data_IF_077890164240
#
_entry.id   IF_077890164240
#
_cell.length_a   1.000
_cell.length_b   1.000
_cell.length_c   1.000
_cell.angle_alpha   90.00
_cell.angle_beta   90.00
_cell.angle_gamma   90.00
#
_symmetry.space_group_name_H-M   'P 1'
#
loop_
_entity.id
_entity.type
_entity.pdbx_description
1 polymer ?
#
# COMPACT_ATOMS: atom_id res chain seq x y z
N UNK A 1 6.65 -2.56 -0.58
CA UNK A 1 6.39 -1.25 -1.23
C UNK A 1 8.29 -0.40 -1.54
N UNK A 2 9.22 -0.44 -1.03
CA UNK A 2 9.81 0.21 -2.21
C UNK A 2 10.23 -0.25 -3.57
N UNK A 3 9.77 -2.07 -3.12
CA UNK A 3 10.55 -2.25 -4.84
C UNK A 3 9.05 -2.37 -5.56
N UNK A 4 7.58 -1.73 -5.46
CA UNK A 4 7.03 -1.74 -6.39
C UNK A 4 7.44 -0.34 -7.02
N UNK A 5 7.65 0.66 -5.88
CA UNK A 5 7.75 2.07 -6.95
C UNK A 5 9.36 1.96 -7.50
N UNK A 6 10.32 0.99 -7.85
CA UNK A 6 11.17 0.63 -8.07
C UNK A 6 10.78 0.14 -9.61
N UNK A 7 9.60 -1.09 -9.50
CA UNK A 7 9.49 -1.90 -10.82
C UNK A 7 8.57 -1.07 -11.58
N UNK A 8 7.95 0.25 -11.47
CA UNK A 8 7.02 0.78 -11.88
C UNK A 8 7.53 2.15 -12.22
N UNK A 9 8.48 2.68 -12.01
CA UNK A 9 9.06 3.97 -12.11
C UNK A 9 7.80 5.24 -11.42
N UNK A 10 6.71 5.04 -10.95
CA UNK A 10 5.60 5.30 -10.13
C UNK A 10 6.30 6.53 -8.83
N UNK A 11 5.88 7.51 -8.57
CA UNK A 11 6.14 8.50 -7.66
C UNK A 11 4.91 8.27 -6.28
N UNK A 12 4.03 7.38 -6.60
CA UNK A 12 2.76 7.20 -5.52
C UNK A 12 1.88 5.95 -5.60
N UNK A 13 1.58 5.07 -5.17
CA UNK A 13 0.54 4.37 -4.92
C UNK A 13 -0.51 4.52 -4.47
N UNK A 14 -1.82 3.74 -5.15
CA UNK A 14 -3.31 3.81 -4.48
C UNK A 14 -3.62 2.74 -4.11
N UNK A 15 -4.23 3.09 -2.79
CA UNK A 15 -4.66 1.50 -2.11
C UNK A 15 -5.89 1.34 -0.88
N UNK A 16 -6.38 0.10 -1.27
CA UNK A 16 -7.09 0.16 -0.27
C UNK A 16 -6.50 -0.37 1.05
N UNK A 17 -7.12 -0.69 2.01
CA UNK A 17 -6.51 -1.35 3.17
C UNK A 17 -6.70 -2.83 3.16
N UNK A 18 -7.50 -3.46 2.19
CA UNK A 18 -7.59 -5.20 1.89
C UNK A 18 -6.52 -5.07 1.14
N UNK A 19 -5.71 -4.08 0.23
CA UNK A 19 -4.42 -4.79 -0.95
C UNK A 19 -3.39 -4.82 -0.39
N UNK A 20 -3.12 -3.94 0.76
CA UNK A 20 -1.99 -4.04 1.08
C UNK A 20 -2.18 -5.30 2.20
N UNK A 21 -2.95 -5.21 3.04
CA UNK A 21 -3.25 -6.97 3.54
C UNK A 21 -2.80 -8.03 2.70
N UNK A 22 -3.40 -8.21 1.53
CA UNK A 22 -3.26 -8.98 0.49
C UNK A 22 -1.35 -9.26 0.06
N UNK A 23 -1.05 -7.80 -0.19
CA UNK A 23 0.24 -8.25 -0.42
C UNK A 23 1.24 -8.58 0.00
N UNK A 24 1.05 -7.53 1.49
CA UNK A 24 1.83 -8.32 3.40
C UNK A 24 1.60 -9.23 3.27
N UNK A 25 0.16 -10.31 3.02
CA UNK A 25 0.62 -11.82 3.17
C UNK A 25 1.22 -12.60 2.40
N UNK A 26 1.21 -12.34 0.83
CA UNK A 26 1.80 -12.29 -0.33
C UNK A 26 3.78 -12.53 -0.18
N UNK A 27 4.08 -10.77 0.20
CA UNK A 27 5.04 -10.47 0.69
C UNK A 27 5.87 -11.42 1.90
N UNK A 28 5.22 -11.26 2.70
CA UNK A 28 5.79 -11.82 4.27
C UNK A 28 5.24 -13.14 4.61
N UNK A 29 6.10 -14.20 5.67
CA UNK A 29 4.76 -15.24 6.54
C UNK A 29 3.65 -15.00 6.89
N UNK A 30 2.77 -15.69 6.59
CA UNK A 30 1.17 -15.25 7.21
C UNK A 30 1.21 -14.22 8.87
N UNK A 31 0.73 -12.89 8.19
CA UNK A 31 1.10 -12.20 9.55
C UNK A 31 -0.26 -11.90 10.25
N UNK A 32 -0.23 -11.91 11.79
CA UNK A 32 -1.58 -12.31 12.43
C UNK A 32 -2.53 -10.43 11.96
N UNK A 33 -2.13 -9.81 11.00
CA UNK A 33 -2.60 -8.13 10.84
C UNK A 33 -3.76 -8.59 10.26
N UNK A 34 -4.81 -7.92 10.57
CA UNK A 34 -6.35 -7.50 10.35
C UNK A 34 -6.18 -6.35 9.21
N UNK A 35 -7.70 -6.23 8.31
CA UNK A 35 -7.90 -5.06 7.66
C UNK A 35 -8.22 -3.78 8.24
N UNK A 36 -8.12 -4.12 9.77
CA UNK A 36 -8.34 -2.86 10.19
C UNK A 36 -7.34 -2.91 10.82
N UNK A 37 -5.99 -3.26 11.43
CA UNK A 37 -4.84 -2.74 11.92
C UNK A 37 -4.30 -2.63 10.83
N UNK A 38 -4.31 -2.68 9.17
CA UNK A 38 -3.88 -1.81 8.40
C UNK A 38 -4.46 -0.46 8.23
N UNK A 39 -5.80 -0.96 8.80
CA UNK A 39 -6.81 1.23 8.11
C UNK A 39 -6.29 1.65 9.61
N UNK A 40 -6.21 1.17 10.56
CA UNK A 40 -5.39 1.99 12.02
C UNK A 40 -3.99 2.72 11.65
N UNK A 41 -3.19 1.95 11.14
CA UNK A 41 -1.99 2.39 10.67
C UNK A 41 -2.28 3.54 9.62
N UNK A 42 -2.89 3.14 8.68
CA UNK A 42 -2.64 4.53 7.76
C UNK A 42 -3.22 5.60 8.34
N UNK A 43 -4.53 5.20 9.18
CA UNK A 43 -5.09 6.69 9.73
C UNK A 43 -4.25 7.69 10.67
N UNK A 44 -4.18 6.34 11.67
CA UNK A 44 -3.61 6.87 13.01
C UNK A 44 -2.27 7.10 13.42
N UNK A 45 -1.52 6.25 12.83
CA UNK A 45 0.07 6.32 12.95
C UNK A 45 0.45 7.17 11.36
N UNK A 46 -0.26 6.76 10.13
CA UNK A 46 0.70 7.82 9.44
C UNK A 46 -0.33 8.68 8.52
N UNK A 47 -1.36 8.92 9.19
CA UNK A 47 -1.80 10.24 9.29
C UNK A 47 -2.60 10.37 7.74
N UNK A 48 -2.96 9.78 6.93
CA UNK A 48 -3.16 9.64 5.57
C UNK A 48 -5.04 9.54 5.73
N UNK A 49 -5.45 10.33 4.74
CA UNK A 49 -6.68 10.52 4.82
C UNK A 49 -7.05 10.11 3.41
N UNK A 50 -8.09 8.54 3.55
CA UNK A 50 -8.52 8.09 1.97
C UNK A 50 -9.36 9.15 1.45
N UNK A 51 -8.96 8.87 -0.09
CA UNK A 51 -9.98 10.02 -1.09
C UNK A 51 -11.38 9.93 -0.68
N UNK A 52 -11.90 11.15 -0.90
CA UNK A 52 -13.99 11.16 0.08
C UNK A 52 -14.82 10.33 -1.13
N UNK A 53 -14.27 10.11 -2.50
CA UNK A 53 -15.58 9.77 -3.39
C UNK A 53 -14.85 8.34 -3.68
N UNK A 54 -15.88 7.32 -3.97
CA UNK A 54 -15.03 6.41 -4.76
C UNK A 54 -14.52 6.37 -6.06
N UNK A 55 -13.69 6.53 -5.95
CA UNK A 55 -12.74 6.76 -7.50
C UNK A 55 -11.80 5.42 -8.09
N UNK A 56 -12.02 5.56 -9.49
CA UNK A 56 -11.26 4.55 -10.11
C UNK A 56 -9.48 4.51 -9.95
N UNK A 57 -9.04 3.75 -9.18
CA UNK A 57 -7.65 3.52 -8.91
C UNK A 57 -6.79 2.22 -9.81
N UNK A 58 -5.53 2.73 -10.20
CA UNK A 58 -4.56 1.85 -10.29
C UNK A 58 -4.49 0.71 -9.02
N UNK A 59 -4.98 -0.51 -8.58
CA UNK A 59 -4.43 -1.62 -7.99
C UNK A 59 -3.28 -2.18 -8.11
N UNK A 60 -2.02 -2.28 -7.44
CA UNK A 60 -1.47 -2.93 -7.23
C UNK A 60 -1.40 -4.53 -7.27
N UNK A 61 -0.98 -5.83 -7.96
CA UNK A 61 -1.35 -7.07 -6.61
C UNK A 61 -0.14 -7.84 -7.43
N UNK A 62 0.47 -8.73 -6.53
CA UNK A 62 1.54 -9.22 -6.53
C UNK A 62 1.23 -11.00 -6.80
N UNK A 63 1.45 -11.87 -8.38
CA UNK A 63 1.25 -12.69 -8.09
C UNK A 63 2.31 -14.07 -7.38
N UNK A 64 1.96 -15.28 -7.78
CA UNK A 64 2.63 -16.41 -6.74
C UNK A 64 4.24 -16.55 -7.23
N UNK A 65 4.64 -15.96 -8.09
CA UNK A 65 6.27 -15.20 -8.46
C UNK A 65 6.68 -14.51 -8.42
N UNK A 66 6.10 -12.91 -7.51
CA UNK A 66 6.13 -12.21 -7.34
C UNK A 66 6.57 -11.35 -8.27
N UNK A 67 5.58 -11.13 -9.54
CA UNK A 67 5.77 -10.21 -10.71
C UNK A 67 4.34 -9.10 -9.61
N UNK A 68 4.62 -8.08 -10.15
CA UNK A 68 4.08 -7.03 -9.50
C UNK A 68 3.22 -6.67 -11.10
N UNK A 69 1.52 -6.63 -10.90
CA UNK A 69 0.69 -6.37 -11.77
C UNK A 69 -0.61 -5.14 -11.56
N UNK A 70 -1.01 -4.60 -12.62
CA UNK A 70 -1.38 -3.41 -12.29
C UNK A 70 -3.23 -3.87 -12.34
N UNK A 71 -3.90 -3.64 -11.92
CA UNK A 71 -5.46 -3.42 -12.08
C UNK A 71 -6.51 -2.29 -11.65
N UNK A 72 -7.41 -2.59 -12.59
CA UNK A 72 -8.48 -1.17 -12.25
C UNK A 72 -9.17 -1.34 -11.00
N UNK A 73 -9.33 -0.82 -9.95
CA UNK A 73 -10.54 -0.97 -9.12
C UNK A 73 -11.14 0.51 -8.69
N UNK A 74 -12.45 0.62 -7.77
CA UNK A 74 -12.88 1.23 -7.58
C UNK A 74 -13.21 1.43 -5.90
N UNK A 75 -12.88 2.30 -5.40
CA UNK A 75 -12.81 2.80 -4.16
C UNK A 75 -12.07 3.29 -3.29
N UNK A 76 -12.59 3.96 -1.70
CA UNK A 76 -12.29 5.10 -1.26
C UNK A 76 -10.58 4.28 -0.67
N UNK A 77 -9.72 4.75 -1.56
CA UNK A 77 -8.48 4.51 -1.59
C UNK A 77 -7.34 5.75 -0.39
N UNK A 78 -6.32 5.05 -0.10
CA UNK A 78 -5.27 6.38 0.40
C UNK A 78 -4.43 6.34 -0.77
N UNK A 79 -3.84 7.73 -1.12
CA UNK A 79 -2.39 7.64 -1.66
C UNK A 79 -1.14 7.76 -1.18
N UNK A 80 -0.18 6.87 -1.06
CA UNK A 80 1.12 6.97 -0.64
C UNK A 80 1.79 7.34 -1.11
N UNK A 81 2.97 8.76 -1.18
CA UNK A 81 3.79 8.78 -1.78
C UNK A 81 4.83 7.88 -1.52
N UNK A 82 5.94 7.84 -2.53
CA UNK A 82 7.26 7.39 -2.49
C UNK A 82 8.18 7.86 -1.73
N UNK A 83 8.54 9.25 -1.31
CA UNK A 83 9.19 10.17 -0.38
C UNK A 83 8.73 9.76 0.95
N UNK A 84 7.63 9.24 1.14
CA UNK A 84 6.87 9.24 2.32
C UNK A 84 7.25 8.17 3.11
N UNK A 85 7.11 7.01 2.34
CA UNK A 85 7.64 5.81 2.41
C UNK A 85 9.61 6.15 2.78
N UNK A 86 10.22 6.64 1.97
CA UNK A 86 11.28 6.25 2.58
C UNK A 86 12.22 7.25 3.60
N UNK A 87 11.19 8.21 3.92
CA UNK A 87 11.16 9.12 5.12
C UNK A 87 10.86 8.18 6.32
N UNK A 88 9.62 7.98 6.08
CA UNK A 88 9.39 6.74 7.29
C UNK A 88 10.80 5.62 7.67
N UNK A 89 11.12 4.99 6.21
CA UNK A 89 12.37 3.98 6.15
C UNK A 89 13.46 4.49 7.27
N UNK A 90 13.85 5.74 7.01
CA UNK A 90 14.61 6.82 7.95
C UNK A 90 14.71 6.77 9.50
N UNK A 91 13.35 7.33 9.65
CA UNK A 91 13.24 7.33 10.79
C UNK A 91 12.91 5.88 11.87
N UNK A 92 12.66 4.69 11.16
CA UNK A 92 12.57 3.52 11.73
C UNK A 92 13.95 3.01 12.26
N UNK A 93 15.49 3.18 11.28
CA UNK A 93 16.64 2.83 11.35
C UNK A 93 17.22 3.80 12.10
N UNK A 94 16.85 4.67 12.84
CA UNK A 94 17.69 5.79 14.02
C UNK A 94 17.05 5.65 15.36
#
# INVERSE_FOLDING_TARGET
>A
MVNLYKSNNDEEINVVPQDLLNMMNRMFRPTYWTRNDIRNLLKETWKLNPQNNGLTYIRYDLDFAGIFYQNNSVGRYFTIKKDFILNKRVEMLN
#
